data_IF_296952722930
#
_entry.id   IF_296952722930
#
_cell.length_a   1.000
_cell.length_b   1.000
_cell.length_c   1.000
_cell.angle_alpha   90.00
_cell.angle_beta   90.00
_cell.angle_gamma   90.00
#
_symmetry.space_group_name_H-M   'P 1'
#
loop_
_entity.id
_entity.type
_entity.pdbx_description
1 polymer ?
#
# COMPACT_ATOMS: atom_id res chain seq x y z
N UNK A 1 -16.28 10.51 -4.45
CA UNK A 1 -17.44 9.60 -5.07
C UNK A 1 -17.31 8.11 -4.75
N UNK A 2 -18.17 7.57 -3.48
CA UNK A 2 -17.42 5.94 -3.33
C UNK A 2 -18.70 4.96 -3.64
N UNK A 3 -18.54 4.06 -2.90
CA UNK A 3 -19.44 2.95 -2.81
C UNK A 3 -20.37 2.88 -1.62
N UNK A 4 -21.75 2.79 -1.84
CA UNK A 4 -22.82 2.83 -0.63
C UNK A 4 -22.22 2.43 0.46
N UNK A 5 -21.59 1.54 0.28
CA UNK A 5 -21.37 0.33 1.25
C UNK A 5 -20.41 1.37 2.44
N UNK A 6 -19.65 2.19 1.72
CA UNK A 6 -19.05 2.35 2.55
C UNK A 6 -19.26 4.68 3.23
N UNK A 7 -20.25 4.60 3.17
CA UNK A 7 -21.06 5.74 3.30
C UNK A 7 -20.95 5.99 4.81
N UNK A 8 -20.96 5.20 5.95
CA UNK A 8 -21.05 5.50 7.58
C UNK A 8 -19.42 5.69 7.63
N UNK A 9 -18.66 4.72 7.17
CA UNK A 9 -17.29 5.46 7.29
C UNK A 9 -16.58 6.81 7.08
N UNK A 10 -17.27 6.81 6.07
CA UNK A 10 -17.06 8.61 5.51
C UNK A 10 -17.43 9.25 5.98
N UNK A 11 -18.96 9.35 6.76
CA UNK A 11 -19.25 10.03 7.51
C UNK A 11 -18.62 10.36 9.11
N UNK A 12 -17.45 9.72 9.70
CA UNK A 12 -16.78 9.99 10.20
C UNK A 12 -15.51 11.06 9.59
N UNK A 13 -15.52 11.12 8.56
CA UNK A 13 -14.46 11.79 8.37
C UNK A 13 -14.77 13.45 8.29
N UNK A 14 -13.82 14.45 7.53
CA UNK A 14 -13.89 15.59 7.50
C UNK A 14 -14.90 16.29 6.20
N UNK A 15 -14.77 15.61 5.27
CA UNK A 15 -15.26 15.63 4.19
C UNK A 15 -17.18 15.33 3.98
N UNK A 16 -17.55 16.59 3.90
CA UNK A 16 -19.24 16.29 3.95
C UNK A 16 -19.86 15.85 2.47
N UNK A 17 -18.80 16.14 1.20
CA UNK A 17 -19.83 15.97 -0.08
C UNK A 17 -19.58 14.43 -0.55
N UNK A 18 -20.49 13.69 0.25
CA UNK A 18 -19.81 12.48 -0.43
C UNK A 18 -20.88 11.83 -0.99
N UNK A 19 -21.10 11.15 -2.50
CA UNK A 19 -21.63 10.74 -3.73
C UNK A 19 -21.50 9.91 -3.42
N UNK A 20 -22.14 8.93 -4.00
CA UNK A 20 -22.35 7.08 -3.63
C UNK A 20 -23.09 6.41 -4.71
N UNK A 21 -22.93 5.55 -5.21
CA UNK A 21 -23.50 4.37 -5.38
C UNK A 21 -23.90 3.24 -5.49
N UNK A 22 -24.70 2.60 -5.62
CA UNK A 22 -24.85 0.85 -5.08
C UNK A 22 -23.90 0.17 -5.92
N UNK A 23 -23.16 -0.52 -4.89
CA UNK A 23 -21.78 -1.50 -5.26
C UNK A 23 -22.25 -3.21 -5.19
N UNK A 24 -22.14 -3.63 -5.26
CA UNK A 24 -21.32 -3.99 -7.14
C UNK A 24 -22.63 -3.44 -8.04
N UNK A 25 -21.84 -3.06 -9.01
CA UNK A 25 -23.00 -2.92 -10.65
C UNK A 25 -21.97 -3.07 -11.20
N UNK A 26 -22.58 -3.99 -12.29
CA UNK A 26 -21.40 -4.41 -13.39
C UNK A 26 -21.62 -4.00 -14.60
N UNK A 27 -22.56 -2.85 -14.59
CA UNK A 27 -22.83 -2.38 -16.04
C UNK A 27 -22.34 -1.01 -15.62
N UNK A 28 -21.73 -0.13 -14.49
CA UNK A 28 -21.72 0.99 -14.00
C UNK A 28 -21.06 1.20 -12.48
N UNK A 29 -20.22 0.90 -12.63
CA UNK A 29 -19.43 0.48 -10.85
C UNK A 29 -18.92 1.79 -10.81
N UNK A 30 -19.58 2.75 -10.63
CA UNK A 30 -20.02 3.94 -10.24
C UNK A 30 -19.07 5.35 -11.36
N UNK A 31 -18.82 4.80 -12.44
CA UNK A 31 -18.21 5.45 -13.58
C UNK A 31 -19.00 6.51 -14.15
N UNK A 32 -20.09 7.04 -14.55
CA UNK A 32 -21.24 7.38 -14.46
C UNK A 32 -21.23 8.92 -13.45
N UNK A 33 -21.78 8.47 -12.10
CA UNK A 33 -21.88 9.33 -11.10
C UNK A 33 -20.09 9.66 -11.03
N UNK A 34 -18.76 9.45 -11.15
CA UNK A 34 -17.89 10.10 -11.43
C UNK A 34 -17.51 11.44 -12.18
N UNK A 35 -18.03 10.50 -13.37
CA UNK A 35 -18.30 11.63 -14.95
C UNK A 35 -19.14 12.58 -14.57
N UNK A 36 -20.24 12.32 -14.28
CA UNK A 36 -21.01 13.78 -13.36
C UNK A 36 -20.61 14.72 -12.50
N UNK A 37 -20.26 13.77 -11.88
CA UNK A 37 -20.04 14.56 -10.54
C UNK A 37 -17.98 15.33 -10.74
N UNK A 38 -17.47 15.14 -11.80
CA UNK A 38 -16.19 15.92 -12.36
C UNK A 38 -17.04 16.98 -13.27
N UNK A 39 -17.72 16.91 -14.21
CA UNK A 39 -18.26 17.71 -15.33
C UNK A 39 -19.44 19.02 -14.51
N UNK A 40 -20.08 18.15 -13.28
CA UNK A 40 -20.11 19.57 -12.72
C UNK A 40 -19.20 20.53 -11.75
N UNK A 41 -18.20 20.20 -11.26
CA UNK A 41 -17.00 20.71 -10.85
C UNK A 41 -15.87 21.32 -11.70
N UNK A 42 -16.04 20.97 -13.05
CA UNK A 42 -14.76 21.30 -13.47
C UNK A 42 -14.99 21.93 -14.68
N UNK A 43 -14.82 23.29 -15.64
CA UNK A 43 -15.32 23.95 -16.18
C UNK A 43 -14.58 22.90 -18.00
N UNK A 44 -15.45 23.14 -18.78
CA UNK A 44 -15.30 22.14 -20.00
C UNK A 44 -13.37 22.47 -20.78
N UNK A 45 -13.22 23.76 -20.34
CA UNK A 45 -11.90 23.71 -20.55
C UNK A 45 -10.98 23.41 -19.69
N UNK A 46 -11.51 22.62 -18.54
CA UNK A 46 -10.45 22.68 -17.60
C UNK A 46 -9.90 21.06 -17.47
N UNK A 47 -8.81 21.25 -16.88
CA UNK A 47 -8.40 20.17 -16.69
C UNK A 47 -7.77 19.16 -15.29
N UNK A 48 -7.90 18.20 -15.12
CA UNK A 48 -8.37 17.24 -13.96
C UNK A 48 -6.46 16.25 -13.93
N UNK A 49 -6.04 16.89 -13.03
CA UNK A 49 -5.11 15.95 -12.84
C UNK A 49 -5.18 14.91 -11.85
N UNK A 50 -4.21 13.67 -12.30
CA UNK A 50 -4.42 12.52 -11.56
C UNK A 50 -2.70 12.14 -11.15
N UNK A 51 -2.31 11.37 -10.33
CA UNK A 51 -1.13 10.81 -10.56
C UNK A 51 -0.38 9.80 -11.43
N UNK A 52 0.04 10.41 -12.66
CA UNK A 52 0.46 9.35 -13.43
C UNK A 52 2.39 8.80 -13.57
N UNK A 53 2.48 9.38 -12.11
CA UNK A 53 4.44 9.33 -12.65
C UNK A 53 4.94 7.91 -11.47
N UNK A 54 5.93 7.32 -11.49
CA UNK A 54 6.89 6.47 -10.55
C UNK A 54 5.97 6.15 -9.16
N UNK A 55 5.75 4.95 -8.95
CA UNK A 55 5.08 3.99 -7.81
C UNK A 55 3.37 4.99 -7.69
N UNK A 56 2.99 5.24 -8.75
CA UNK A 56 1.40 5.63 -9.00
C UNK A 56 1.15 4.77 -9.33
N UNK A 57 -0.44 4.75 -9.01
CA UNK A 57 -1.26 3.65 -9.68
C UNK A 57 -2.58 3.89 -9.44
N UNK A 58 -2.93 3.82 -10.62
CA UNK A 58 -5.19 4.23 -10.56
C UNK A 58 -5.80 2.86 -10.50
N UNK A 59 -6.41 3.06 -9.07
CA UNK A 59 -7.04 1.77 -9.07
C UNK A 59 -8.56 1.93 -9.48
N UNK A 60 -8.28 1.16 -11.09
CA UNK A 60 -9.80 1.34 -11.63
C UNK A 60 -9.18 0.67 -13.01
N UNK A 61 -10.13 -0.57 -13.54
CA UNK A 61 -9.89 -0.81 -14.32
C UNK A 61 -9.93 -0.03 -15.78
N UNK A 62 -8.70 -0.25 -16.66
CA UNK A 62 -8.69 0.26 -17.76
C UNK A 62 -9.79 0.74 -18.89
N UNK A 63 -10.75 0.15 -18.78
CA UNK A 63 -11.86 0.29 -19.96
C UNK A 63 -12.53 1.39 -19.36
N UNK A 64 -13.07 1.36 -17.98
CA UNK A 64 -13.51 2.13 -17.31
C UNK A 64 -13.11 3.81 -17.09
N UNK A 65 -11.67 3.41 -16.93
CA UNK A 65 -10.77 4.95 -17.13
C UNK A 65 -10.96 5.23 -18.74
N UNK A 66 -10.96 4.33 -19.73
CA UNK A 66 -11.22 5.05 -21.02
C UNK A 66 -12.87 5.48 -21.17
N UNK A 67 -13.62 5.25 -20.63
CA UNK A 67 -14.89 5.37 -20.50
C UNK A 67 -15.10 6.36 -19.67
N UNK A 68 -14.81 6.58 -18.71
CA UNK A 68 -14.48 7.60 -18.19
C UNK A 68 -13.83 9.19 -18.91
N UNK A 69 -13.09 9.15 -19.16
CA UNK A 69 -11.97 10.22 -20.09
C UNK A 69 -13.34 10.39 -21.61
N UNK A 70 -13.88 9.47 -22.40
CA UNK A 70 -14.60 9.98 -22.89
C UNK A 70 -15.90 10.33 -22.43
N UNK A 71 -16.92 10.42 -21.69
CA UNK A 71 -18.04 11.11 -20.94
C UNK A 71 -17.18 12.28 -20.05
N UNK A 72 -16.10 12.99 -19.47
CA UNK A 72 -15.74 14.13 -19.35
C UNK A 72 -15.27 14.75 -20.32
N UNK A 73 -15.44 14.75 -21.47
CA UNK A 73 -14.92 15.47 -22.64
C UNK A 73 -15.33 16.45 -22.79
N UNK A 74 -15.08 17.92 -23.61
CA UNK A 74 -13.48 18.17 -23.56
C UNK A 74 -12.73 17.90 -22.83
N UNK A 75 -13.20 18.38 -21.08
CA UNK A 75 -11.92 18.23 -20.12
C UNK A 75 -10.81 16.95 -20.13
N UNK A 76 -9.76 17.92 -19.79
CA UNK A 76 -8.36 17.00 -20.19
C UNK A 76 -7.87 16.53 -18.86
N UNK A 77 -7.43 14.86 -18.75
CA UNK A 77 -6.72 14.34 -18.03
C UNK A 77 -5.32 14.60 -18.21
N UNK A 78 -4.81 14.91 -17.05
CA UNK A 78 -3.35 15.46 -17.19
C UNK A 78 -2.35 15.08 -15.88
N UNK A 79 -0.98 14.54 -16.27
CA UNK A 79 -0.02 14.08 -15.00
C UNK A 79 -0.59 15.87 -13.47
N UNK A 80 -0.69 14.98 -12.61
CA UNK A 80 -0.52 15.62 -11.04
C UNK A 80 0.16 15.11 -10.27
N UNK A 81 1.30 14.12 -10.57
CA UNK A 81 1.99 13.27 -9.73
C UNK A 81 2.33 14.09 -8.58
N UNK A 82 3.35 15.80 -9.50
CA UNK A 82 4.02 16.78 -8.59
C UNK A 82 3.34 16.96 -7.77
N UNK A 83 1.92 17.64 -7.43
CA UNK A 83 0.75 18.11 -6.36
C UNK A 83 0.55 17.15 -5.22
N UNK A 84 0.49 15.62 -5.61
CA UNK A 84 0.33 15.10 -4.62
C UNK A 84 1.74 14.39 -4.40
N UNK A 85 2.42 14.72 -4.30
CA UNK A 85 4.30 14.05 -4.08
C UNK A 85 4.51 15.23 -2.86
N UNK A 86 4.49 16.65 -3.29
CA UNK A 86 5.03 17.80 -2.66
C UNK A 86 4.54 17.89 -1.35
N UNK A 87 2.61 17.41 -0.94
CA UNK A 87 2.25 17.26 0.14
C UNK A 87 2.54 15.80 0.97
N UNK A 88 3.30 15.07 0.50
CA UNK A 88 3.36 13.70 0.96
C UNK A 88 4.91 13.54 1.17
N UNK A 89 5.53 14.49 0.47
CA UNK A 89 7.20 14.02 0.80
C UNK A 89 7.57 14.73 2.10
N UNK A 90 7.02 15.70 2.88
CA UNK A 90 7.06 16.38 3.56
C UNK A 90 5.86 16.12 4.52
N UNK A 91 6.96 15.24 5.76
CA UNK A 91 5.14 14.45 6.85
C UNK A 91 5.50 15.69 8.33
N UNK A 92 4.08 15.75 8.73
CA UNK A 92 3.87 16.32 10.02
C UNK A 92 4.40 15.83 11.19
N UNK A 93 4.18 16.17 12.25
CA UNK A 93 5.04 15.46 13.31
C UNK A 93 4.35 14.31 13.89
N UNK A 94 2.74 14.58 13.44
CA UNK A 94 1.80 13.27 14.30
C UNK A 94 2.04 12.04 12.74
N UNK A 95 2.87 12.63 11.24
CA UNK A 95 2.87 11.04 10.67
C UNK A 95 4.22 11.19 10.62
N UNK A 96 5.05 11.41 11.17
CA UNK A 96 6.39 11.16 12.07
C UNK A 96 6.43 10.35 13.11
N UNK A 97 5.32 10.62 13.69
CA UNK A 97 5.45 9.63 15.11
C UNK A 97 4.53 8.59 14.76
N UNK A 98 3.83 8.61 13.61
CA UNK A 98 2.92 6.94 13.44
C UNK A 98 4.00 6.39 12.82
N UNK A 99 5.39 6.74 11.75
CA UNK A 99 6.09 6.49 11.41
C UNK A 99 7.04 5.65 12.60
N UNK A 100 7.14 6.89 13.05
CA UNK A 100 8.10 6.41 14.34
C UNK A 100 8.09 4.64 15.36
N UNK A 101 6.49 4.54 14.96
CA UNK A 101 5.43 3.47 15.66
C UNK A 101 5.55 2.11 14.95
N UNK A 102 5.52 2.47 13.57
CA UNK A 102 5.40 1.15 12.98
C UNK A 102 7.21 0.70 12.58
N UNK A 103 8.17 1.94 12.92
CA UNK A 103 9.37 1.47 12.76
C UNK A 103 9.75 0.45 14.14
N UNK A 104 8.93 0.81 15.06
CA UNK A 104 9.41 0.34 16.18
C UNK A 104 8.70 -0.87 16.19
N UNK A 105 7.69 -1.43 15.65
CA UNK A 105 7.14 -2.73 15.54
C UNK A 105 8.31 -3.74 14.88
N UNK A 106 8.53 -3.12 13.30
CA UNK A 106 9.76 -3.95 13.11
C UNK A 106 10.88 -4.29 13.78
N UNK A 107 11.62 -3.14 14.38
CA UNK A 107 12.82 -3.33 15.02
C UNK A 107 12.36 -4.32 16.42
N UNK A 108 11.16 -4.85 16.82
CA UNK A 108 10.88 -5.16 17.78
C UNK A 108 10.78 -7.00 17.62
N UNK A 109 10.45 -7.06 16.46
CA UNK A 109 10.34 -8.11 15.61
C UNK A 109 11.17 -9.00 15.21
N UNK A 110 12.68 -7.80 14.60
CA UNK A 110 13.87 -8.40 14.35
C UNK A 110 14.31 -8.81 15.57
N UNK A 111 14.23 -8.15 16.90
CA UNK A 111 14.89 -8.75 18.16
C UNK A 111 14.45 -10.11 18.30
N UNK A 112 13.48 -11.01 17.91
CA UNK A 112 13.14 -12.14 17.96
C UNK A 112 13.52 -12.68 17.21
N UNK A 113 14.02 -12.36 16.17
CA UNK A 113 14.62 -13.46 14.74
C UNK A 113 15.17 -14.61 15.57
N UNK A 114 16.26 -14.23 16.58
CA UNK A 114 17.17 -15.74 17.27
C UNK A 114 16.09 -16.79 17.79
N UNK A 115 14.61 -16.17 18.03
CA UNK A 115 13.71 -17.59 18.50
C UNK A 115 13.36 -18.68 17.75
N UNK A 116 13.59 -18.06 16.48
CA UNK A 116 12.46 -19.01 15.17
C UNK A 116 13.90 -19.19 14.42
N UNK A 117 14.70 -18.14 13.92
CA UNK A 117 15.48 -18.50 12.76
C UNK A 117 16.84 -19.05 13.30
N UNK A 118 16.89 -20.39 13.12
CA UNK A 118 17.92 -21.28 14.02
C UNK A 118 18.47 -22.84 12.54
N UNK A 119 19.32 -23.21 12.81
CA UNK A 119 20.21 -24.03 12.12
C UNK A 119 18.78 -25.44 11.70
N UNK A 120 18.82 -26.03 10.34
CA UNK A 120 17.55 -26.37 9.96
C UNK A 120 16.37 -26.10 10.22
N UNK A 121 16.21 -24.85 10.43
CA UNK A 121 14.64 -24.04 10.25
C UNK A 121 14.82 -23.95 8.73
N UNK A 122 13.50 -24.79 7.60
CA UNK A 122 13.31 -23.84 6.53
C UNK A 122 13.00 -22.22 6.07
N UNK A 123 13.58 -21.32 5.54
CA UNK A 123 13.66 -20.41 5.22
C UNK A 123 12.07 -19.97 5.38
N UNK A 124 11.12 -20.50 4.43
CA UNK A 124 9.35 -20.85 4.07
C UNK A 124 9.16 -20.07 6.09
N UNK A 125 9.68 -21.36 6.84
CA UNK A 125 9.31 -21.31 7.98
C UNK A 125 9.40 -19.72 8.85
N UNK A 126 10.63 -19.18 8.43
CA UNK A 126 11.10 -18.39 9.59
C UNK A 126 10.60 -16.85 8.83
N UNK A 127 10.42 -17.41 7.12
CA UNK A 127 9.55 -16.08 6.77
C UNK A 127 7.79 -15.96 7.44
N UNK A 128 7.54 -17.13 7.58
CA UNK A 128 6.19 -17.20 8.26
C UNK A 128 5.55 -16.56 9.59
N UNK A 129 6.88 -16.97 10.45
CA UNK A 129 6.99 -16.84 12.07
C UNK A 129 8.01 -15.35 11.96
N UNK A 130 8.13 -14.99 11.49
CA UNK A 130 8.68 -13.17 11.17
C UNK A 130 7.44 -12.33 10.80
N UNK A 131 6.32 -12.74 10.18
CA UNK A 131 5.47 -12.32 9.66
C UNK A 131 4.76 -12.39 11.23
N UNK A 132 4.37 -13.51 11.87
CA UNK A 132 3.59 -13.79 13.28
C UNK A 132 4.72 -12.81 14.32
N UNK A 133 5.59 -12.81 13.80
CA UNK A 133 6.27 -11.49 15.38
C UNK A 133 5.37 -10.50 14.39
N UNK A 134 5.96 -9.69 13.83
CA UNK A 134 5.45 -8.32 13.49
C UNK A 134 3.91 -7.82 13.68
N UNK A 135 2.75 -8.95 13.54
CA UNK A 135 2.09 -9.19 13.77
C UNK A 135 1.84 -8.47 15.37
N UNK A 136 2.55 -9.59 16.15
CA UNK A 136 2.06 -9.97 17.49
C UNK A 136 2.87 -8.64 18.11
N UNK A 137 3.70 -7.50 17.34
CA UNK A 137 4.89 -6.74 17.97
C UNK A 137 3.72 -5.11 17.47
N UNK A 138 2.46 -5.36 17.06
CA UNK A 138 1.25 -4.79 17.02
C UNK A 138 1.58 -4.49 15.23
N UNK A 139 1.82 -4.65 14.30
CA UNK A 139 1.30 -4.05 12.88
C UNK A 139 -0.51 -4.43 12.93
N UNK A 140 -0.69 -3.81 11.83
CA UNK A 140 -1.96 -3.98 11.68
C UNK A 140 -2.01 -5.21 10.24
N UNK A 141 -0.99 -4.74 9.88
CA UNK A 141 -0.79 -6.16 8.84
C UNK A 141 0.76 -5.80 8.22
N UNK A 142 1.19 -7.05 8.00
CA UNK A 142 2.53 -6.73 6.72
C UNK A 142 2.01 -7.18 5.23
N UNK A 143 2.79 -6.10 4.52
CA UNK A 143 2.29 -5.71 3.55
C UNK A 143 3.74 -6.82 2.68
N UNK A 144 4.89 -7.14 3.29
CA UNK A 144 5.68 -8.19 2.66
C UNK A 144 6.51 -8.54 3.40
N UNK A 145 7.21 -9.47 3.17
CA UNK A 145 8.67 -9.92 3.66
C UNK A 145 9.45 -10.67 2.47
N UNK A 146 10.41 -9.86 1.78
CA UNK A 146 11.34 -10.46 1.16
C UNK A 146 12.65 -10.91 1.62
N UNK A 147 13.86 -11.38 1.22
CA UNK A 147 14.92 -11.81 2.14
C UNK A 147 15.10 -13.27 1.23
N UNK A 148 16.41 -13.56 1.81
CA UNK A 148 17.17 -15.08 1.18
C UNK A 148 18.43 -15.38 2.37
N UNK A 149 18.87 -16.41 2.53
CA UNK A 149 19.71 -16.74 3.28
C UNK A 149 20.78 -17.77 2.74
N UNK A 150 21.86 -17.21 3.19
CA UNK A 150 22.96 -18.50 2.07
C UNK A 150 24.52 -18.33 3.05
N UNK A 151 25.14 -19.45 2.41
CA UNK A 151 26.89 -19.39 2.88
C UNK A 151 27.45 -17.79 2.65
N UNK A 152 27.92 -17.21 3.78
CA UNK A 152 28.97 -15.49 2.71
C UNK A 152 27.70 -14.35 1.82
N UNK A 153 26.43 -14.74 2.15
CA UNK A 153 25.43 -14.35 1.30
C UNK A 153 24.43 -14.51 0.93
N UNK A 154 23.62 -13.97 0.55
CA UNK A 154 22.55 -14.29 -0.22
C UNK A 154 22.67 -13.40 -2.15
N UNK A 155 21.84 -14.05 -2.76
CA UNK A 155 21.85 -14.06 -4.09
C UNK A 155 20.58 -13.61 -5.06
N UNK A 156 19.30 -13.78 -3.99
CA UNK A 156 18.02 -13.67 -4.26
C UNK A 156 17.56 -13.04 -3.12
N UNK A 157 17.06 -12.28 -3.24
CA UNK A 157 15.73 -11.51 -2.21
C UNK A 157 14.61 -11.22 -2.80
N UNK A 158 14.16 -11.48 -3.99
CA UNK A 158 12.85 -11.44 -4.19
C UNK A 158 11.70 -12.71 -4.80
N UNK A 159 12.66 -13.76 -4.83
CA UNK A 159 12.66 -15.09 -4.56
C UNK A 159 11.47 -15.34 -3.89
N UNK A 160 10.08 -16.24 -3.53
CA UNK A 160 9.26 -16.63 -2.36
C UNK A 160 10.60 -17.51 -1.78
N UNK A 161 10.16 -17.54 -0.33
CA UNK A 161 10.81 -18.48 0.37
C UNK A 161 10.94 -19.87 -0.28
N UNK A 162 11.97 -20.72 0.13
CA UNK A 162 12.03 -21.88 0.17
C UNK A 162 11.69 -22.98 1.43
N UNK A 163 11.62 -24.19 1.25
CA UNK A 163 11.85 -25.39 2.05
C UNK A 163 13.31 -25.28 2.59
N UNK A 164 14.74 -24.96 1.94
CA UNK A 164 15.80 -25.32 2.40
C UNK A 164 16.04 -25.02 3.65
N UNK A 165 16.72 -25.77 4.82
CA UNK A 165 16.83 -25.58 5.94
C UNK A 165 18.12 -24.62 5.98
N UNK A 166 18.17 -23.36 6.54
CA UNK A 166 19.50 -22.74 7.30
C UNK A 166 20.38 -23.54 8.06
N UNK A 167 21.72 -22.94 7.19
CA UNK A 167 22.92 -23.84 7.42
C UNK A 167 23.51 -23.15 8.77
N UNK A 168 24.43 -23.62 9.59
CA UNK A 168 25.52 -22.97 10.21
C UNK A 168 26.35 -22.27 9.50
N UNK A 169 26.23 -20.55 9.05
CA UNK A 169 27.31 -19.92 8.66
C UNK A 169 26.62 -19.20 7.71
N UNK A 170 25.54 -19.27 7.32
CA UNK A 170 24.12 -18.87 6.24
C UNK A 170 24.22 -17.33 6.85
N UNK A 171 23.89 -16.34 6.13
CA UNK A 171 23.78 -15.06 6.23
C UNK A 171 22.40 -14.79 5.41
N UNK A 172 21.26 -14.51 6.83
CA UNK A 172 20.38 -14.45 6.47
C UNK A 172 19.61 -13.08 6.69
N UNK A 173 19.21 -12.54 5.34
CA UNK A 173 18.67 -11.30 5.02
C UNK A 173 16.59 -11.26 5.48
N UNK A 174 16.17 -10.22 6.38
CA UNK A 174 14.68 -10.70 6.20
C UNK A 174 14.64 -8.29 5.34
N UNK A 175 13.64 -8.90 4.92
CA UNK A 175 12.69 -7.01 4.33
C UNK A 175 11.73 -6.87 4.77
N UNK A 176 11.46 -5.72 5.50
CA UNK A 176 9.46 -6.22 5.55
C UNK A 176 9.29 -4.42 5.60
N UNK A 177 7.84 -4.39 5.42
CA UNK A 177 6.87 -3.38 5.22
C UNK A 177 6.14 -3.56 6.25
N UNK A 178 6.02 -3.02 7.32
CA UNK A 178 5.08 -3.43 8.42
C UNK A 178 4.30 -2.25 8.71
N UNK A 179 3.16 -2.05 8.68
CA UNK A 179 1.90 -0.93 8.41
C UNK A 179 1.42 -0.88 10.18
N UNK A 180 1.30 -0.58 11.05
CA UNK A 180 0.80 0.43 11.71
C UNK A 180 -0.26 2.27 11.57
N UNK A 181 -1.26 1.71 11.86
CA UNK A 181 -1.64 3.18 11.57
C UNK A 181 -1.90 3.79 10.12
N UNK A 182 -2.09 2.79 9.08
CA UNK A 182 -1.81 3.12 8.21
C UNK A 182 -0.80 4.05 7.87
N UNK A 183 0.65 3.94 8.60
CA UNK A 183 2.01 4.27 7.86
C UNK A 183 2.66 2.83 7.79
N UNK A 184 3.70 2.84 7.07
CA UNK A 184 4.70 2.03 6.56
C UNK A 184 5.95 1.80 7.19
N UNK A 185 6.41 1.45 7.44
CA UNK A 185 8.17 1.07 7.72
C UNK A 185 8.34 0.12 6.49
N UNK A 186 9.94 0.39 6.27
CA UNK A 186 10.77 -0.04 5.36
C UNK A 186 11.64 -0.23 5.69
N UNK A 187 12.05 -2.08 6.66
CA UNK A 187 13.40 -2.24 7.15
C UNK A 187 13.82 -3.66 6.81
N UNK A 188 15.12 -3.65 6.89
CA UNK A 188 15.82 -4.93 6.56
C UNK A 188 17.45 -4.78 7.88
#
# INVERSE_FOLDING_TARGET
>A
VIPSIGTELMGRCWISDVRTWNAPDPVDDGVSLLADTLTGLVPASGRIGIPMGLESHLRMPVADFHGLQKRIAPRQIVDGTDAVYRVREIKSEAEIAKIRASCAVADAAFDRVPEFAGQGVPLARVFRDFQVALLQEGADWVSYVAGGAGPGGYGDVISPADERPLQTGDVLMLDTGAVRDGYFCDFD
#
